data_IF_902997373991
#
_entry.id   IF_902997373991
#
_cell.length_a   1.000
_cell.length_b   1.000
_cell.length_c   1.000
_cell.angle_alpha   90.00
_cell.angle_beta   90.00
_cell.angle_gamma   90.00
#
_symmetry.space_group_name_H-M   'P 1'
#
loop_
_entity.id
_entity.type
_entity.pdbx_description
1 polymer ?
#
# COMPACT_ATOMS: atom_id res chain seq x y z
N UNK A 1 6.62 13.19 -37.02
CA UNK A 1 6.09 13.04 -35.30
C UNK A 1 7.07 13.85 -34.92
N UNK A 2 6.58 14.95 -33.86
CA UNK A 2 7.44 14.92 -32.53
C UNK A 2 7.82 14.16 -32.01
N UNK A 3 8.25 13.47 -30.82
CA UNK A 3 8.40 12.57 -29.98
C UNK A 3 8.55 12.83 -28.52
N UNK A 4 8.90 14.25 -28.70
CA UNK A 4 10.01 14.38 -27.58
C UNK A 4 8.85 14.75 -25.64
N UNK A 5 7.62 15.07 -26.56
CA UNK A 5 6.22 15.27 -25.74
C UNK A 5 5.79 14.04 -25.47
N UNK A 6 6.71 12.73 -25.28
CA UNK A 6 6.60 11.49 -24.86
C UNK A 6 7.68 11.13 -24.02
N UNK A 7 8.91 11.54 -24.03
CA UNK A 7 9.53 11.72 -23.04
C UNK A 7 9.62 12.37 -21.52
N UNK A 8 9.74 11.27 -20.82
CA UNK A 8 10.04 11.83 -19.50
C UNK A 8 11.05 12.94 -19.50
N UNK A 9 10.84 14.02 -18.57
CA UNK A 9 11.52 15.25 -18.14
C UNK A 9 12.44 14.51 -16.80
N UNK A 10 13.92 14.79 -17.53
CA UNK A 10 14.77 13.88 -16.19
C UNK A 10 14.50 14.60 -15.04
N UNK A 11 13.73 15.42 -14.72
CA UNK A 11 13.39 16.32 -13.34
C UNK A 11 12.29 16.06 -12.90
N UNK A 12 11.02 15.44 -13.68
CA UNK A 12 9.88 14.89 -13.36
C UNK A 12 10.00 14.33 -11.81
N UNK A 13 9.23 14.47 -11.36
CA UNK A 13 8.89 13.73 -9.85
C UNK A 13 7.62 12.53 -10.13
N UNK A 14 6.95 11.84 -9.57
CA UNK A 14 6.21 10.92 -9.43
C UNK A 14 4.87 11.34 -9.85
N UNK A 15 4.69 12.93 -9.05
CA UNK A 15 3.41 13.70 -8.75
C UNK A 15 2.99 14.69 -9.18
N UNK A 16 3.97 15.03 -10.39
CA UNK A 16 4.44 16.25 -11.13
C UNK A 16 3.35 16.25 -12.40
N UNK A 17 2.46 14.95 -12.95
CA UNK A 17 1.15 14.53 -13.86
C UNK A 17 0.11 13.78 -13.10
N UNK A 18 -0.75 13.93 -13.03
CA UNK A 18 -1.89 13.32 -12.34
C UNK A 18 -2.85 12.78 -13.81
N UNK A 19 -2.49 11.18 -13.41
CA UNK A 19 -3.04 10.05 -14.24
C UNK A 19 -4.47 10.51 -14.26
N UNK A 20 -4.95 10.29 -15.62
CA UNK A 20 -6.60 10.49 -16.06
C UNK A 20 -7.17 9.30 -16.68
N UNK A 21 -8.01 9.06 -16.12
CA UNK A 21 -8.94 7.49 -16.22
C UNK A 21 -8.12 6.44 -16.41
N UNK A 22 -7.46 6.52 -14.84
CA UNK A 22 -6.80 5.68 -14.60
C UNK A 22 -5.40 5.34 -14.90
N UNK A 23 -4.62 6.12 -16.62
CA UNK A 23 -3.78 6.09 -16.92
C UNK A 23 -3.31 4.70 -17.37
N UNK A 24 -1.60 4.18 -17.36
CA UNK A 24 -1.49 2.61 -17.30
C UNK A 24 -1.94 1.71 -16.80
N UNK A 25 -2.29 2.47 -15.09
CA UNK A 25 -2.88 1.14 -14.05
C UNK A 25 -4.04 0.66 -14.92
N UNK A 26 -4.39 0.94 -16.25
CA UNK A 26 -5.82 0.37 -16.88
C UNK A 26 -5.16 -0.95 -17.72
N UNK A 27 -3.82 -1.09 -17.62
CA UNK A 27 -3.06 -2.37 -18.86
C UNK A 27 -3.33 -3.20 -17.60
N UNK A 28 -3.47 -3.35 -16.21
CA UNK A 28 -4.13 -4.39 -14.99
C UNK A 28 -5.45 -4.90 -15.47
N UNK A 29 -5.70 -5.61 -15.75
CA UNK A 29 -7.12 -6.19 -15.47
C UNK A 29 -7.47 -6.82 -14.50
N UNK A 30 -6.79 -7.40 -13.38
CA UNK A 30 -6.92 -7.72 -12.15
C UNK A 30 -5.94 -6.94 -11.22
N UNK A 31 -6.38 -6.42 -10.11
CA UNK A 31 -4.86 -6.03 -9.17
C UNK A 31 -5.82 -6.66 -7.39
N UNK A 32 -4.96 -6.88 -6.79
CA UNK A 32 -5.19 -6.97 -5.64
C UNK A 32 -4.50 -6.02 -4.43
N UNK A 33 -5.11 -5.37 -3.55
CA UNK A 33 -5.42 -4.51 -2.57
C UNK A 33 -4.90 -4.89 -1.25
N UNK A 34 -3.92 -5.26 -0.79
CA UNK A 34 -2.92 -5.86 -0.02
C UNK A 34 -2.90 -4.63 1.47
N UNK A 35 -3.43 -4.85 2.75
CA UNK A 35 -3.48 -3.82 3.63
C UNK A 35 -4.44 -3.67 4.44
N UNK A 36 -4.55 -2.37 5.13
CA UNK A 36 -5.37 -2.63 6.65
C UNK A 36 -6.63 -1.65 6.73
N UNK A 37 -7.00 -0.84 7.57
CA UNK A 37 -8.30 -0.34 6.86
C UNK A 37 -8.03 1.30 6.28
N UNK A 38 -7.35 1.56 5.73
CA UNK A 38 -6.68 2.65 4.96
C UNK A 38 -7.11 2.11 3.33
N UNK A 39 -7.04 0.55 3.07
CA UNK A 39 -7.08 0.17 1.95
C UNK A 39 -8.26 -0.36 2.05
N UNK A 40 -8.97 -1.10 2.90
CA UNK A 40 -10.60 -2.02 3.20
C UNK A 40 -11.41 -0.58 2.76
N UNK A 41 -11.32 0.49 3.19
CA UNK A 41 -12.11 1.42 3.31
C UNK A 41 -13.09 1.96 4.06
N UNK A 42 -12.70 2.11 5.22
CA UNK A 42 -12.87 1.71 6.08
C UNK A 42 -13.21 3.26 6.88
N UNK A 43 -14.39 3.71 7.08
CA UNK A 43 -14.85 4.98 7.23
C UNK A 43 -15.25 4.94 8.90
N UNK A 44 -15.19 6.14 9.33
CA UNK A 44 -15.70 6.32 10.93
C UNK A 44 -17.12 7.77 11.09
N UNK A 45 -17.64 7.50 12.10
CA UNK A 45 -18.96 8.24 12.10
C UNK A 45 -18.66 8.45 13.46
N UNK A 46 -19.42 9.79 14.10
CA UNK A 46 -19.32 10.11 15.53
C UNK A 46 -21.29 10.16 15.73
N UNK A 47 -21.38 8.84 16.48
CA UNK A 47 -23.16 9.30 16.92
C UNK A 47 -22.92 9.31 19.12
N UNK A 48 -24.45 10.49 19.10
CA UNK A 48 -24.21 9.76 20.71
C UNK A 48 -22.69 10.01 21.26
N UNK A 49 -21.70 10.65 21.36
CA UNK A 49 -20.33 10.90 21.20
C UNK A 49 -19.89 9.37 21.59
N UNK A 50 -19.93 8.46 20.68
CA UNK A 50 -19.06 7.02 20.16
C UNK A 50 -18.72 6.90 18.96
N UNK A 51 -17.70 6.71 18.45
CA UNK A 51 -16.75 6.66 17.75
C UNK A 51 -16.75 5.22 16.99
N UNK A 52 -17.56 5.12 15.32
CA UNK A 52 -18.06 3.64 15.28
C UNK A 52 -17.31 3.68 13.61
N UNK A 53 -16.88 2.50 13.17
CA UNK A 53 -15.90 1.88 12.07
C UNK A 53 -17.34 0.91 11.44
N UNK A 54 -16.89 1.37 9.81
CA UNK A 54 -17.35 1.12 8.61
C UNK A 54 -16.79 0.51 7.45
N UNK A 55 -16.82 -0.64 7.37
CA UNK A 55 -15.99 -1.18 5.78
C UNK A 55 -16.89 -0.91 4.90
N UNK A 56 -16.82 0.10 4.06
CA UNK A 56 -17.33 0.63 3.10
C UNK A 56 -16.43 0.72 2.03
N UNK A 57 -16.11 -0.96 1.32
CA UNK A 57 -15.08 -1.34 0.23
C UNK A 57 -15.30 -0.69 -1.22
N UNK A 58 -16.30 0.21 -1.19
CA UNK A 58 -16.89 0.52 -2.35
C UNK A 58 -16.54 1.91 -2.49
N UNK A 59 -16.14 2.76 -1.55
CA UNK A 59 -15.21 3.61 -1.26
C UNK A 59 -13.95 3.98 -0.92
N UNK A 60 -13.07 2.40 -1.06
CA UNK A 60 -11.45 2.69 -0.82
C UNK A 60 -11.29 2.50 -2.22
N UNK A 61 -9.46 3.33 -1.64
CA UNK A 61 -8.70 4.02 -3.02
C UNK A 61 -8.59 2.70 -3.96
N UNK A 62 -8.52 1.74 -3.65
CA UNK A 62 -8.71 0.10 -4.98
C UNK A 62 -9.76 0.26 -5.17
N UNK A 63 -11.26 0.46 -5.39
CA UNK A 63 -12.37 0.69 -6.04
C UNK A 63 -12.57 1.74 -6.83
N UNK A 64 -11.74 3.27 -6.14
CA UNK A 64 -11.64 3.91 -7.05
C UNK A 64 -10.85 3.52 -8.33
N UNK A 65 -9.60 3.18 -8.46
CA UNK A 65 -8.57 2.82 -9.19
C UNK A 65 -9.33 1.64 -10.09
N UNK A 66 -10.74 0.88 -9.72
CA UNK A 66 -11.42 -0.14 -10.31
C UNK A 66 -12.21 0.26 -11.40
N UNK A 67 -12.86 1.72 -10.81
CA UNK A 67 -13.58 2.76 -11.99
C UNK A 67 -12.65 3.37 -12.65
N UNK A 68 -11.78 3.94 -12.50
CA UNK A 68 -11.07 4.47 -13.15
C UNK A 68 -9.93 4.03 -14.51
N UNK A 69 -9.44 3.22 -13.91
CA UNK A 69 -8.41 2.06 -15.32
C UNK A 69 -9.60 1.14 -15.85
N UNK A 70 -10.94 0.64 -15.38
CA UNK A 70 -11.56 -0.22 -15.88
C UNK A 70 -11.78 -1.89 -15.29
N UNK A 71 -10.91 -1.92 -14.19
CA UNK A 71 -10.03 -3.28 -13.69
C UNK A 71 -10.56 -4.09 -12.60
N UNK A 72 -10.78 -4.55 -12.21
CA UNK A 72 -10.82 -5.75 -11.31
C UNK A 72 -10.19 -5.59 -10.23
N UNK A 73 -10.62 -5.18 -8.31
CA UNK A 73 -9.53 -4.89 -7.72
C UNK A 73 -10.38 -5.99 -6.61
N UNK A 74 -9.21 -6.52 -6.16
CA UNK A 74 -10.04 -7.37 -5.11
C UNK A 74 -9.35 -6.83 -3.81
N UNK A 75 -10.11 -7.09 -3.09
CA UNK A 75 -10.08 -6.52 -1.47
C UNK A 75 -8.95 -7.42 -0.59
N UNK A 76 -7.90 -7.47 -0.69
CA UNK A 76 -7.15 -8.12 0.30
C UNK A 76 -6.26 -7.36 2.02
N UNK A 77 -7.27 -6.82 2.23
CA UNK A 77 -7.05 -5.90 3.25
C UNK A 77 -8.25 -5.83 4.77
N UNK A 78 -8.16 -5.74 5.91
CA UNK A 78 -8.77 -5.20 6.89
C UNK A 78 -8.14 -5.00 7.98
N UNK A 79 -9.31 -3.78 8.58
CA UNK A 79 -8.97 -2.80 9.49
C UNK A 79 -8.21 -3.71 10.96
N UNK A 80 -6.80 -2.98 10.95
CA UNK A 80 -5.97 -3.16 12.16
C UNK A 80 -5.50 -4.01 11.35
N UNK A 81 -4.99 -4.15 10.36
CA UNK A 81 -4.16 -5.27 9.90
C UNK A 81 -2.57 -5.16 9.68
N UNK A 82 -1.95 -5.96 10.22
CA UNK A 82 -0.34 -5.78 10.13
C UNK A 82 0.41 -7.00 9.52
N UNK A 83 1.31 -7.38 8.67
CA UNK A 83 2.06 -8.03 7.91
C UNK A 83 2.48 -9.32 8.23
N UNK A 84 2.28 -9.20 9.96
CA UNK A 84 2.07 -10.45 10.76
C UNK A 84 0.56 -11.30 10.71
N UNK A 85 0.27 -10.49 11.05
CA UNK A 85 -1.28 -10.94 11.11
C UNK A 85 -1.96 -11.52 9.96
N UNK A 86 -1.99 -10.41 8.90
CA UNK A 86 -1.88 -11.01 7.25
C UNK A 86 -1.50 -12.53 6.94
N UNK A 87 -0.04 -12.41 7.12
CA UNK A 87 0.62 -14.07 7.07
C UNK A 87 0.45 -15.26 8.13
N UNK A 88 0.05 -14.54 9.17
CA UNK A 88 0.33 -16.19 10.25
C UNK A 88 -2.05 -16.49 9.95
N UNK A 89 -2.29 -15.44 9.16
CA UNK A 89 -3.57 -15.87 10.07
C UNK A 89 -4.64 -15.58 8.67
N UNK A 90 -4.78 -14.26 8.49
CA UNK A 90 -6.42 -13.92 7.95
C UNK A 90 -5.98 -13.72 6.26
N UNK A 91 -4.82 -13.76 5.66
CA UNK A 91 -4.86 -14.35 4.40
C UNK A 91 -5.37 -16.13 4.29
N UNK A 92 -5.28 -16.63 4.84
CA UNK A 92 -5.21 -17.89 4.75
C UNK A 92 -6.54 -18.21 5.01
N UNK A 93 -7.20 -17.93 6.24
CA UNK A 93 -8.90 -18.05 6.65
C UNK A 93 -9.55 -17.40 5.47
N UNK A 94 -9.11 -16.44 4.81
CA UNK A 94 -9.77 -15.95 3.88
C UNK A 94 -9.33 -16.52 2.27
N UNK A 95 -8.32 -17.63 1.86
CA UNK A 95 -8.27 -18.05 0.56
C UNK A 95 -7.41 -17.38 -0.32
N UNK A 96 -6.91 -16.19 0.44
CA UNK A 96 -6.36 -15.24 -0.51
C UNK A 96 -5.37 -15.58 -1.48
N UNK A 97 -4.58 -16.80 -0.92
CA UNK A 97 -3.24 -17.63 -1.44
C UNK A 97 -3.96 -18.12 -2.85
N UNK A 98 -4.96 -18.72 -2.93
CA UNK A 98 -5.88 -19.31 -4.12
C UNK A 98 -5.08 -18.70 -5.58
N UNK A 99 -5.07 -19.81 -6.36
CA UNK A 99 -4.58 -19.17 -7.86
C UNK A 99 -5.74 -18.40 -8.37
N UNK A 100 -7.43 -18.99 -7.97
CA UNK A 100 -8.15 -18.73 -8.67
C UNK A 100 -8.51 -16.50 -8.00
N UNK A 101 -7.76 -16.13 -7.39
CA UNK A 101 -7.98 -14.96 -7.01
C UNK A 101 -6.54 -13.90 -7.57
N UNK A 102 -5.79 -14.92 -8.43
CA UNK A 102 -4.21 -14.57 -8.86
C UNK A 102 -4.40 -13.32 -9.23
N UNK A 103 -3.80 -12.41 -9.62
CA UNK A 103 -3.83 -10.95 -9.95
C UNK A 103 -2.07 -10.31 -10.72
N UNK A 104 -2.74 -9.91 -11.96
CA UNK A 104 -1.66 -9.29 -12.90
C UNK A 104 -0.34 -8.21 -11.73
N UNK A 105 -1.37 -7.35 -10.66
CA UNK A 105 -0.85 -6.20 -9.66
C UNK A 105 -0.98 -6.43 -8.60
N UNK A 106 -0.23 -6.38 -8.00
CA UNK A 106 -0.58 -5.93 -5.96
C UNK A 106 0.05 -4.72 -5.52
N UNK A 107 -1.13 -3.99 -4.83
CA UNK A 107 -0.25 -3.09 -4.35
C UNK A 107 -0.47 -3.31 -2.98
N UNK A 108 0.63 -3.09 -1.97
CA UNK A 108 0.98 -3.60 -0.76
C UNK A 108 1.28 -1.99 -0.06
N UNK A 109 0.13 -2.04 1.23
CA UNK A 109 -0.27 -0.62 1.80
C UNK A 109 -0.48 -1.29 3.19
N UNK A 110 0.99 -2.43 3.75
CA UNK A 110 0.87 -2.36 5.29
C UNK A 110 1.98 -1.87 5.60
N UNK A 111 1.96 -1.73 7.13
CA UNK A 111 3.04 -1.07 7.43
C UNK A 111 2.35 0.14 9.10
N UNK A 112 1.26 0.74 8.71
CA UNK A 112 0.74 1.93 10.04
C UNK A 112 0.87 0.97 11.57
N UNK A 113 -0.11 -0.19 11.22
CA UNK A 113 -0.39 -0.89 12.51
C UNK A 113 0.82 -1.22 13.07
N UNK A 114 2.05 -2.34 11.91
CA UNK A 114 3.13 -2.88 12.26
C UNK A 114 4.51 -1.75 12.78
N UNK A 115 4.11 -0.22 13.14
CA UNK A 115 5.19 0.42 13.20
C UNK A 115 4.72 0.84 14.79
N UNK A 116 2.84 0.55 14.78
CA UNK A 116 2.21 0.89 16.76
C UNK A 116 2.70 -0.14 16.89
N UNK A 117 2.41 -1.69 16.39
CA UNK A 117 3.01 -2.67 16.93
C UNK A 117 4.76 -2.81 17.49
N UNK A 118 5.55 -2.25 16.58
CA UNK A 118 6.83 -2.04 16.66
C UNK A 118 7.39 -0.92 17.92
N UNK A 119 6.70 0.20 18.05
CA UNK A 119 6.53 0.94 19.06
C UNK A 119 5.96 0.38 20.76
N UNK A 120 5.23 -0.79 20.65
CA UNK A 120 4.76 -0.98 21.89
C UNK A 120 5.64 -2.16 22.10
N UNK A 121 6.74 -2.67 21.39
CA UNK A 121 8.05 -3.54 21.64
C UNK A 121 7.34 -5.13 21.51
N UNK A 122 6.38 -5.14 20.53
CA UNK A 122 5.94 -6.68 20.18
C UNK A 122 6.40 -7.12 19.02
N UNK A 123 7.33 -6.55 18.21
CA UNK A 123 8.62 -7.28 17.51
C UNK A 123 9.00 -6.57 16.67
N UNK A 124 10.28 -6.47 15.94
CA UNK A 124 11.02 -5.64 15.02
C UNK A 124 10.59 -5.73 13.55
N UNK A 125 10.86 -3.63 13.22
CA UNK A 125 11.42 -3.66 11.85
C UNK A 125 11.87 -4.68 11.18
N UNK A 126 12.91 -5.18 11.70
CA UNK A 126 14.01 -6.38 10.91
C UNK A 126 14.76 -5.32 9.78
N UNK A 127 15.18 -6.29 9.32
CA UNK A 127 16.37 -5.80 7.42
C UNK A 127 16.03 -7.05 6.83
N UNK A 128 16.62 -6.47 5.20
CA UNK A 128 16.14 -6.77 4.28
C UNK A 128 16.93 -8.30 4.40
N UNK A 129 18.15 -8.68 5.02
CA UNK A 129 18.64 -9.54 5.71
C UNK A 129 17.80 -11.09 6.12
N UNK A 130 16.45 -10.28 7.05
CA UNK A 130 15.68 -11.40 7.34
C UNK A 130 15.22 -12.11 6.14
N UNK A 131 14.54 -11.61 5.14
CA UNK A 131 14.54 -12.38 3.99
C UNK A 131 15.35 -13.18 3.29
N UNK A 132 14.77 -14.51 3.34
CA UNK A 132 15.19 -15.67 2.22
C UNK A 132 14.34 -15.88 1.23
N UNK A 133 14.34 -15.49 0.25
CA UNK A 133 14.07 -15.03 -1.86
C UNK A 133 13.38 -16.89 -2.08
N UNK A 134 14.47 -17.62 -1.34
CA UNK A 134 14.24 -18.83 -1.81
C UNK A 134 13.30 -19.90 -0.98
N UNK A 135 13.22 -19.53 0.40
CA UNK A 135 12.66 -20.38 1.10
C UNK A 135 12.30 -19.38 1.84
N UNK A 136 10.54 -18.38 1.82
CA UNK A 136 10.42 -17.82 3.04
C UNK A 136 9.73 -18.49 4.31
N UNK A 137 9.70 -20.11 4.16
CA UNK A 137 9.62 -20.70 6.00
C UNK A 137 11.09 -20.22 6.55
N UNK A 138 11.75 -19.46 6.19
CA UNK A 138 13.25 -19.41 7.00
C UNK A 138 13.51 -17.64 7.16
N UNK A 139 12.11 -16.99 6.77
CA UNK A 139 12.31 -15.57 7.18
C UNK A 139 12.39 -15.26 8.62
N UNK A 140 13.24 -14.51 9.50
CA UNK A 140 12.80 -14.40 10.90
C UNK A 140 11.38 -13.42 11.17
N UNK A 141 11.16 -13.53 12.41
CA UNK A 141 9.61 -12.84 12.87
C UNK A 141 9.74 -11.00 12.87
N UNK A 142 10.13 -10.59 12.20
CA UNK A 142 10.40 -9.31 11.68
C UNK A 142 9.15 -8.77 11.24
N UNK A 143 8.67 -7.58 10.84
CA UNK A 143 8.02 -6.83 9.93
C UNK A 143 8.67 -7.02 8.59
N UNK A 144 10.21 -7.10 8.28
CA UNK A 144 10.73 -7.68 6.68
C UNK A 144 10.25 -8.87 6.31
N UNK A 145 10.38 -9.66 7.13
CA UNK A 145 10.36 -11.38 7.53
C UNK A 145 9.19 -11.32 6.70
N UNK A 146 8.01 -10.54 7.57
CA UNK A 146 6.67 -11.25 7.07
C UNK A 146 6.30 -10.81 5.65
N UNK A 147 6.52 -9.27 5.79
CA UNK A 147 6.46 -8.69 4.44
C UNK A 147 7.01 -9.45 2.96
N UNK A 148 7.86 -9.86 3.53
CA UNK A 148 8.84 -10.70 2.50
C UNK A 148 8.37 -11.61 2.07
N UNK A 149 7.82 -12.72 2.86
CA UNK A 149 7.27 -13.28 2.82
C UNK A 149 5.69 -14.10 1.90
N UNK A 150 5.13 -12.24 2.54
CA UNK A 150 3.63 -12.05 1.64
C UNK A 150 3.96 -12.03 0.53
N UNK A 151 4.89 -11.31 -0.23
CA UNK A 151 5.83 -11.22 -1.45
C UNK A 151 5.58 -12.41 -2.59
N UNK A 152 6.51 -13.30 -1.37
CA UNK A 152 7.00 -14.33 -1.78
C UNK A 152 6.01 -15.74 -2.23
N UNK A 153 5.09 -15.35 -1.21
CA UNK A 153 3.52 -16.57 -1.31
C UNK A 153 2.78 -16.32 -2.82
N UNK A 154 2.80 -14.67 -2.99
CA UNK A 154 1.98 -14.29 -4.00
C UNK A 154 2.66 -14.23 -5.30
N UNK A 155 4.11 -14.61 -5.39
CA UNK A 155 4.93 -14.90 -6.60
C UNK A 155 5.14 -16.63 -6.55
N UNK A 156 4.57 -16.91 -5.62
CA UNK A 156 4.32 -18.28 -6.36
C UNK A 156 3.19 -19.05 -7.39
N UNK A 157 2.18 -17.98 -7.25
CA UNK A 157 0.65 -18.01 -7.62
C UNK A 157 1.02 -17.34 -8.81
N UNK A 158 1.38 -16.33 -8.93
CA UNK A 158 1.60 -15.33 -9.61
C UNK A 158 2.98 -14.81 -10.16
N UNK A 159 4.02 -15.47 -10.68
CA UNK A 159 5.47 -15.19 -10.71
C UNK A 159 6.09 -13.96 -11.19
N UNK A 160 4.94 -13.48 -12.26
CA UNK A 160 4.88 -12.45 -13.37
C UNK A 160 4.31 -11.19 -12.98
N UNK A 161 3.82 -11.21 -11.72
CA UNK A 161 2.73 -10.02 -11.35
C UNK A 161 3.49 -8.74 -11.49
N UNK A 162 3.55 -7.99 -10.88
CA UNK A 162 3.80 -6.24 -10.26
C UNK A 162 3.84 -6.14 -9.37
N UNK A 163 4.57 -6.30 -7.87
CA UNK A 163 4.13 -5.58 -6.80
C UNK A 163 4.48 -3.84 -6.80
N UNK A 164 3.51 -3.17 -6.55
CA UNK A 164 3.71 -1.47 -5.75
C UNK A 164 3.96 -2.16 -3.90
N UNK A 165 4.53 -1.31 -3.55
CA UNK A 165 5.35 -1.18 -2.72
C UNK A 165 5.06 0.38 -1.97
N UNK A 166 3.88 0.70 -1.09
CA UNK A 166 3.36 1.79 -0.43
C UNK A 166 4.21 1.99 0.67
N UNK A 167 4.89 3.03 0.55
CA UNK A 167 5.06 3.88 2.08
C UNK A 167 4.52 4.63 2.34
N UNK A 168 4.75 4.77 3.85
CA UNK A 168 3.08 5.99 4.48
C UNK A 168 3.61 7.42 4.40
N UNK A 169 2.98 8.46 3.88
CA UNK A 169 3.25 9.56 3.99
C UNK A 169 3.81 10.58 5.39
N UNK A 170 4.48 12.06 4.84
CA UNK A 170 4.61 12.50 6.22
C UNK A 170 3.60 12.90 6.98
N UNK A 171 3.59 12.99 8.15
CA UNK A 171 2.53 13.70 8.73
C UNK A 171 2.95 14.53 10.25
N UNK A 172 1.94 14.69 10.79
CA UNK A 172 2.16 15.35 12.02
C UNK A 172 2.22 14.34 13.22
N UNK A 173 3.21 13.34 13.32
CA UNK A 173 3.38 12.52 14.18
C UNK A 173 4.38 12.73 15.20
N UNK A 174 4.29 12.05 16.54
CA UNK A 174 5.71 12.14 17.55
C UNK A 174 6.62 11.85 16.89
N UNK A 175 7.97 12.16 17.07
CA UNK A 175 9.03 12.25 16.75
C UNK A 175 9.58 10.77 16.88
N UNK A 176 9.30 9.49 17.55
CA UNK A 176 9.67 8.69 17.56
C UNK A 176 9.20 7.73 16.09
N UNK A 177 7.77 8.02 16.22
CA UNK A 177 6.72 7.62 15.20
C UNK A 177 7.41 8.26 13.72
N UNK A 178 7.83 9.33 13.61
CA UNK A 178 7.85 9.73 11.95
C UNK A 178 9.67 9.12 11.94
N UNK A 179 10.42 8.64 12.56
CA UNK A 179 11.57 8.37 12.27
C UNK A 179 11.68 7.18 12.10
N UNK A 180 10.41 5.68 13.03
CA UNK A 180 9.95 4.61 12.10
C UNK A 180 9.22 4.72 11.06
N UNK A 181 8.92 5.61 10.93
CA UNK A 181 8.04 5.78 9.51
C UNK A 181 9.70 6.37 8.55
N UNK A 182 10.31 6.66 8.73
CA UNK A 182 11.63 7.18 7.58
C UNK A 182 12.66 5.50 7.48
N UNK A 183 12.88 4.93 8.62
CA UNK A 183 13.05 3.57 8.75
C UNK A 183 12.33 2.23 7.83
N UNK A 184 11.04 2.65 7.87
CA UNK A 184 10.28 1.37 7.31
C UNK A 184 10.43 1.88 5.82
N UNK A 185 10.05 3.50 5.43
CA UNK A 185 10.18 3.62 4.08
C UNK A 185 11.29 3.39 3.05
N UNK A 186 12.69 2.89 3.99
CA UNK A 186 13.90 2.98 3.98
C UNK A 186 14.12 1.48 3.82
N UNK A 187 13.36 0.30 4.34
CA UNK A 187 13.83 -1.15 4.46
C UNK A 187 12.52 -1.23 3.17
N UNK A 188 11.43 -0.58 2.82
CA UNK A 188 10.40 -0.82 1.58
C UNK A 188 11.05 -0.45 0.31
N UNK A 189 12.26 0.39 0.14
CA UNK A 189 12.74 0.49 -0.83
C UNK A 189 13.97 -0.69 -1.16
N UNK A 190 14.82 -0.99 0.06
CA UNK A 190 15.48 -2.27 -0.16
C UNK A 190 14.82 -3.47 -0.40
N UNK A 191 13.78 -3.81 -0.18
CA UNK A 191 12.49 -5.16 -0.13
C UNK A 191 12.45 -4.87 -1.94
N UNK A 192 11.91 -3.88 -2.30
CA UNK A 192 11.58 -3.85 -3.69
C UNK A 192 12.62 -4.16 -4.58
N UNK A 193 14.09 -3.33 -4.09
CA UNK A 193 15.21 -3.98 -4.89
C UNK A 193 15.35 -5.37 -4.62
N UNK A 194 15.20 -6.16 -3.67
CA UNK A 194 15.41 -7.54 -3.13
C UNK A 194 14.86 -8.19 -4.37
N UNK A 195 13.18 -8.46 -4.38
CA UNK A 195 12.32 -8.82 -5.51
C UNK A 195 12.63 -8.19 -6.55
N UNK A 196 11.51 -9.16 -7.57
CA UNK A 196 12.08 -8.91 -9.13
C UNK A 196 10.24 -8.52 -9.29
N UNK A 197 10.01 -7.52 -10.00
CA UNK A 197 8.95 -6.96 -10.38
C UNK A 197 8.25 -6.22 -9.41
N UNK A 198 8.85 -5.74 -8.44
CA UNK A 198 8.72 -5.03 -7.50
C UNK A 198 8.95 -3.50 -7.26
N UNK A 199 7.90 -2.72 -7.23
CA UNK A 199 8.34 -0.95 -7.43
C UNK A 199 7.58 -0.20 -5.68
N UNK A 200 8.78 0.82 -5.92
CA UNK A 200 7.70 1.48 -4.74
C UNK A 200 7.05 2.60 -4.71
N UNK A 201 6.25 3.07 -4.26
CA UNK A 201 5.20 4.01 -4.58
C UNK A 201 5.68 5.00 -2.80
N UNK A 202 6.58 5.48 -3.42
CA UNK A 202 7.17 6.45 -2.31
C UNK A 202 6.15 7.69 -2.23
N UNK A 203 5.28 7.26 -0.83
CA UNK A 203 4.63 8.64 -0.51
C UNK A 203 5.17 9.31 0.75
N UNK A 204 6.12 8.62 1.37
CA UNK A 204 7.10 9.12 2.14
C UNK A 204 7.81 10.42 1.53
N UNK A 205 8.26 10.09 0.60
CA UNK A 205 9.17 11.13 -0.35
C UNK A 205 8.07 12.44 -1.15
N UNK A 206 6.94 11.50 -2.16
CA UNK A 206 6.18 12.56 -2.73
C UNK A 206 4.59 12.96 -2.58
N UNK A 207 4.60 12.35 -1.77
CA UNK A 207 3.10 12.77 -1.23
C UNK A 207 2.76 13.79 -0.86
N UNK A 208 1.81 14.71 -0.39
CA UNK A 208 1.48 15.55 0.05
C UNK A 208 1.65 15.43 2.05
N UNK A 209 2.14 16.27 2.61
CA UNK A 209 2.38 16.32 4.19
C UNK A 209 0.98 15.95 4.68
N UNK A 210 0.66 14.83 5.13
CA UNK A 210 -0.67 14.67 5.69
C UNK A 210 -0.66 15.79 7.33
N UNK A 211 -0.89 16.92 7.46
CA UNK A 211 -0.80 18.11 8.21
C UNK A 211 -2.33 18.07 8.97
N UNK A 212 -2.27 18.82 10.12
CA UNK A 212 -3.75 19.23 10.01
C UNK A 212 -4.97 19.60 9.03
N UNK A 213 -4.13 20.84 8.13
CA UNK A 213 -4.98 21.13 7.23
C UNK A 213 -5.79 20.30 6.40
N UNK A 214 -4.39 19.13 5.74
CA UNK A 214 -4.51 17.82 4.90
C UNK A 214 -5.97 17.12 5.84
N UNK A 215 -5.50 16.83 6.85
CA UNK A 215 -6.41 16.42 7.76
C UNK A 215 -8.04 16.93 7.66
N UNK A 216 -7.96 17.74 8.33
CA UNK A 216 -9.01 18.40 8.25
C UNK A 216 -9.76 18.45 6.79
N UNK A 217 -9.29 18.32 5.64
CA UNK A 217 -10.07 18.32 4.06
C UNK A 217 -10.05 16.94 3.56
N UNK A 218 -9.03 15.82 4.35
CA UNK A 218 -9.51 14.27 4.02
C UNK A 218 -9.62 12.83 5.07
N UNK A 219 -9.86 13.65 6.08
CA UNK A 219 -9.80 12.33 7.09
C UNK A 219 -11.60 13.04 7.69
N UNK A 220 -11.72 11.77 8.36
CA UNK A 220 -12.62 11.83 9.74
C UNK A 220 -12.30 11.01 11.07
N UNK A 221 -11.98 11.82 11.94
CA UNK A 221 -10.80 11.06 12.87
C UNK A 221 -9.83 10.18 12.24
N UNK A 222 -9.35 9.09 12.91
CA UNK A 222 -8.52 8.57 12.32
C UNK A 222 -8.16 8.14 10.81
N UNK A 223 -9.67 8.31 10.08
CA UNK A 223 -9.39 7.17 9.18
C UNK A 223 -9.53 8.02 7.86
N UNK A 224 -9.30 7.88 6.31
CA UNK A 224 -10.09 9.19 5.84
C UNK A 224 -11.31 9.10 5.28
N UNK A 225 -11.70 10.38 4.83
CA UNK A 225 -12.85 10.49 4.27
C UNK A 225 -12.73 9.67 2.66
N UNK A 226 -14.46 9.54 2.57
CA UNK A 226 -13.89 9.35 0.85
C UNK A 226 -13.11 10.04 -0.15
N UNK A 227 -13.14 11.11 0.15
CA UNK A 227 -12.42 12.41 -0.97
C UNK A 227 -11.10 11.63 -0.63
N UNK A 228 -10.23 11.77 0.83
CA UNK A 228 -8.96 10.99 1.36
C UNK A 228 -8.77 10.03 0.51
N UNK A 229 -9.61 9.23 0.43
CA UNK A 229 -9.35 7.32 -0.24
C UNK A 229 -9.60 8.17 -1.71
N UNK A 230 -10.03 8.76 -2.49
CA UNK A 230 -10.28 9.52 -3.88
C UNK A 230 -9.06 9.85 -4.42
N UNK A 231 -8.51 10.86 -3.51
CA UNK A 231 -6.73 11.34 -3.61
C UNK A 231 -5.88 10.17 -3.84
N UNK A 232 -6.31 9.38 -2.76
CA UNK A 232 -4.99 8.44 -2.78
C UNK A 232 -4.91 7.64 -3.71
N UNK A 233 -6.14 7.04 -4.13
CA UNK A 233 -6.21 6.33 -6.14
C UNK A 233 -5.40 7.13 -6.74
N UNK A 234 -5.91 7.98 -7.19
CA UNK A 234 -5.29 9.21 -8.22
C UNK A 234 -3.87 9.41 -8.20
N UNK A 235 -3.21 9.54 -6.66
CA UNK A 235 -2.07 9.60 -6.71
C UNK A 235 -1.13 8.11 -6.70
N UNK A 236 -1.97 7.09 -6.41
CA UNK A 236 -1.38 5.75 -6.80
C UNK A 236 -1.18 5.76 -8.45
N UNK A 237 -2.15 6.00 -9.25
CA UNK A 237 -2.49 5.73 -10.46
C UNK A 237 -1.20 6.56 -11.12
N UNK A 238 -1.10 7.82 -10.65
CA UNK A 238 -0.08 8.42 -10.88
C UNK A 238 1.44 8.28 -11.23
N UNK A 239 1.38 7.87 -10.13
CA UNK A 239 2.73 6.88 -9.61
C UNK A 239 3.02 5.70 -10.50
N UNK A 240 2.33 5.24 -10.64
CA UNK A 240 2.16 3.52 -11.59
C UNK A 240 2.42 4.28 -12.82
N UNK A 241 1.88 5.20 -13.30
CA UNK A 241 2.41 5.87 -14.60
C UNK A 241 3.78 6.36 -14.58
N UNK A 242 4.02 7.24 -14.13
CA UNK A 242 5.41 7.32 -13.36
C UNK A 242 6.58 6.24 -14.06
N UNK A 243 6.39 5.34 -13.14
CA UNK A 243 7.00 4.12 -13.39
C UNK A 243 6.86 2.97 -14.35
N UNK A 244 5.95 3.01 -15.00
CA UNK A 244 5.27 1.80 -15.99
C UNK A 244 5.47 2.82 -17.36
#
# INVERSE_FOLDING_TARGET
MDLTKFMTNKNEKPLDNIAINGGFTSIFRTIGCIGDSLSSGELESFEMGHKNYHDYYEYSWGQFIARDAGCKVYNFSRGGMSARQYLEGFADEKDFFNPDYRCQAYIMALGVNDVTGILGNSYELGTVDDINIQNYALNKPTFAGWYGAIISKYKEIQPHAKFFLMTMPKGDEDKNRDELYDKHAELINEIAEKFSNCFVLDFRKYAPVYDDAFKKAFFTGGHMNVMGYRMTATMVESYIDYII
#
